data_IF_611596833239
#
_entry.id   IF_611596833239
#
_cell.length_a   1.000
_cell.length_b   1.000
_cell.length_c   1.000
_cell.angle_alpha   90.00
_cell.angle_beta   90.00
_cell.angle_gamma   90.00
#
_symmetry.space_group_name_H-M   'P 1'
#
loop_
_entity.id
_entity.type
_entity.pdbx_description
1 polymer ?
#
# COMPACT_ATOMS: atom_id res chain seq x y z
N UNK A 1 16.39 -30.72 -3.29
CA UNK A 1 15.79 -29.85 -2.20
C UNK A 1 15.31 -29.02 -3.09
N UNK A 2 14.18 -28.44 -3.22
CA UNK A 2 14.02 -27.21 -4.09
C UNK A 2 14.27 -25.75 -3.05
N UNK A 3 14.91 -25.15 -2.66
CA UNK A 3 14.80 -23.33 -2.81
C UNK A 3 13.34 -22.96 -3.03
N UNK A 4 12.69 -22.63 -1.52
CA UNK A 4 12.02 -21.56 -1.36
C UNK A 4 11.98 -20.26 -1.87
N UNK A 5 11.40 -19.88 -3.20
CA UNK A 5 11.31 -18.09 -3.41
C UNK A 5 10.73 -17.62 -2.36
N UNK A 6 10.68 -16.75 -1.62
CA UNK A 6 9.48 -15.91 -0.96
C UNK A 6 10.02 -14.68 -2.39
N UNK A 7 8.30 -14.86 -2.78
CA UNK A 7 7.84 -13.74 -3.38
C UNK A 7 7.12 -12.77 -2.70
N UNK A 8 7.64 -11.14 -2.29
CA UNK A 8 7.25 -10.45 -1.34
C UNK A 8 5.77 -10.36 -1.61
N UNK A 9 4.88 -11.50 -0.09
CA UNK A 9 3.41 -10.90 0.05
C UNK A 9 2.94 -9.42 -0.26
N UNK A 10 2.34 -9.06 -1.22
CA UNK A 10 1.41 -7.79 -1.29
C UNK A 10 0.29 -8.28 -1.20
N UNK A 11 -0.09 -8.53 -0.01
CA UNK A 11 -1.74 -8.76 0.78
C UNK A 11 -2.98 -8.20 0.04
N UNK A 12 -2.66 -8.86 -1.25
CA UNK A 12 -4.29 -8.33 -2.12
C UNK A 12 -5.03 -8.99 -1.27
N UNK A 13 -5.60 -8.41 -0.38
CA UNK A 13 -7.39 -9.30 -0.47
C UNK A 13 -8.12 -9.53 -1.68
N UNK A 14 -7.64 -10.29 -2.40
CA UNK A 14 -8.87 -10.32 -3.55
C UNK A 14 -10.40 -10.75 -2.52
N UNK A 15 -10.93 -9.35 -3.22
CA UNK A 15 -12.54 -8.39 -2.36
C UNK A 15 -12.99 -9.93 -1.91
N UNK A 16 -13.37 -10.04 -0.79
CA UNK A 16 -14.86 -10.64 -0.51
C UNK A 16 -16.16 -10.07 -1.36
N UNK A 17 -16.13 -10.54 -2.25
CA UNK A 17 -17.54 -10.72 -3.00
C UNK A 17 -18.09 -11.74 -2.51
N UNK A 18 -19.11 -11.37 -2.49
CA UNK A 18 -20.45 -11.96 -2.05
C UNK A 18 -20.67 -13.44 -1.68
N UNK A 19 -20.37 -13.87 -0.46
CA UNK A 19 -21.62 -14.79 0.04
C UNK A 19 -22.83 -14.73 0.08
N UNK A 20 -23.48 -14.72 -0.67
CA UNK A 20 -24.50 -15.11 -1.17
C UNK A 20 -25.27 -16.42 -0.81
N UNK A 21 -25.89 -16.10 0.51
CA UNK A 21 -27.09 -17.66 0.83
C UNK A 21 -28.03 -17.47 -0.57
N UNK A 22 -28.31 -18.80 -1.22
CA UNK A 22 -29.08 -18.71 -2.45
C UNK A 22 -30.04 -20.29 -1.59
N UNK A 23 -30.77 -19.61 -1.36
CA UNK A 23 -31.63 -20.89 -1.28
C UNK A 23 -32.23 -20.96 -2.62
N UNK A 24 -32.43 -21.93 -3.64
CA UNK A 24 -33.03 -22.39 -4.28
C UNK A 24 -33.17 -21.69 -5.97
N UNK A 25 -33.33 -22.16 -7.04
CA UNK A 25 -32.98 -21.49 -8.03
C UNK A 25 -33.93 -20.86 -8.63
N UNK A 26 -33.67 -19.52 -9.75
CA UNK A 26 -34.61 -19.14 -10.63
C UNK A 26 -33.90 -19.02 -11.95
N UNK A 27 -33.81 -18.94 -12.93
CA UNK A 27 -33.73 -18.61 -14.59
C UNK A 27 -32.65 -17.33 -14.58
N UNK A 28 -31.35 -16.73 -15.18
CA UNK A 28 -31.04 -15.88 -15.47
C UNK A 28 -31.75 -14.99 -15.96
N UNK A 29 -32.31 -13.49 -15.28
CA UNK A 29 -32.43 -12.74 -16.44
C UNK A 29 -31.64 -12.01 -16.36
N UNK A 30 -31.49 -11.34 -17.66
CA UNK A 30 -30.47 -10.69 -18.23
C UNK A 30 -30.11 -9.14 -17.77
N UNK A 31 -29.46 -9.00 -16.55
CA UNK A 31 -29.32 -7.52 -16.47
C UNK A 31 -28.48 -7.13 -17.25
N UNK A 32 -28.67 -5.82 -17.64
CA UNK A 32 -28.25 -5.18 -19.02
C UNK A 32 -26.58 -5.01 -18.24
N UNK A 33 -25.77 -5.24 -17.48
CA UNK A 33 -24.60 -4.20 -17.24
C UNK A 33 -23.98 -3.83 -18.98
N UNK A 34 -24.42 -2.50 -19.32
CA UNK A 34 -23.41 -1.79 -19.73
C UNK A 34 -22.41 -0.75 -19.41
N UNK A 35 -21.40 -1.85 -19.04
CA UNK A 35 -19.92 -1.24 -18.52
C UNK A 35 -19.41 -0.31 -19.24
N UNK A 36 -20.18 0.70 -19.41
CA UNK A 36 -19.33 1.33 -20.59
C UNK A 36 -18.69 2.56 -19.78
N UNK A 37 -17.68 1.60 -18.87
CA UNK A 37 -16.20 1.95 -18.44
C UNK A 37 -15.31 2.15 -18.75
N UNK A 38 -14.87 3.18 -19.33
CA UNK A 38 -13.32 3.46 -20.26
C UNK A 38 -12.36 2.54 -19.52
N UNK A 39 -12.17 1.63 -20.39
CA UNK A 39 -10.82 0.95 -19.76
C UNK A 39 -9.61 1.53 -20.68
N UNK A 40 -9.26 2.65 -19.40
CA UNK A 40 -8.18 3.14 -19.42
C UNK A 40 -6.89 2.82 -18.75
N UNK A 41 -6.05 1.63 -19.34
CA UNK A 41 -5.53 0.54 -18.71
C UNK A 41 -4.76 1.73 -18.21
N UNK A 42 -4.38 1.57 -16.76
CA UNK A 42 -3.24 2.69 -16.16
C UNK A 42 -1.89 2.54 -16.58
N UNK A 43 -1.15 3.23 -16.47
CA UNK A 43 0.52 3.36 -16.84
C UNK A 43 0.92 2.81 -15.64
N UNK A 44 1.38 1.37 -15.87
CA UNK A 44 2.17 0.70 -14.27
C UNK A 44 3.82 1.12 -14.85
N UNK A 45 3.97 1.60 -15.69
CA UNK A 45 5.74 2.44 -15.44
C UNK A 45 5.63 3.57 -14.59
N UNK A 46 4.87 3.63 -14.35
CA UNK A 46 4.87 4.91 -13.13
C UNK A 46 5.21 4.67 -11.94
N UNK A 47 6.05 5.27 -11.53
CA UNK A 47 6.23 5.06 -9.81
C UNK A 47 6.36 6.02 -8.91
N UNK A 48 4.96 6.66 -8.62
CA UNK A 48 4.67 7.75 -7.69
C UNK A 48 6.05 8.38 -6.80
N UNK A 49 6.16 7.54 -5.72
CA UNK A 49 7.13 7.33 -4.22
C UNK A 49 8.32 7.73 -4.91
N UNK A 50 8.87 6.87 -5.74
CA UNK A 50 9.99 6.66 -6.56
C UNK A 50 10.29 8.63 -7.03
N UNK A 51 9.48 9.04 -7.77
CA UNK A 51 9.64 10.07 -8.73
C UNK A 51 9.82 11.08 -7.60
N UNK A 52 8.74 11.02 -6.50
CA UNK A 52 8.48 12.47 -5.56
C UNK A 52 9.85 12.12 -4.62
N UNK A 53 10.44 11.15 -4.48
CA UNK A 53 12.05 10.78 -4.24
C UNK A 53 12.45 11.70 -4.42
N UNK A 54 13.38 11.10 -6.07
CA UNK A 54 13.88 11.82 -6.61
C UNK A 54 13.67 13.63 -7.11
N UNK A 55 12.31 14.02 -6.63
CA UNK A 55 12.35 15.42 -7.35
C UNK A 55 12.42 15.97 -5.74
N UNK A 56 12.31 15.05 -4.40
CA UNK A 56 12.41 15.94 -3.33
C UNK A 56 14.14 16.28 -3.29
N UNK A 57 14.77 15.56 -3.49
CA UNK A 57 16.48 15.45 -3.45
C UNK A 57 16.66 16.37 -4.86
N UNK A 58 16.32 16.59 -5.86
CA UNK A 58 16.51 17.79 -7.22
C UNK A 58 16.56 19.03 -6.14
N UNK A 59 15.68 19.38 -5.67
CA UNK A 59 15.93 20.74 -4.67
C UNK A 59 16.84 21.08 -3.80
N UNK A 60 17.43 20.07 -3.47
CA UNK A 60 18.61 20.07 -2.27
C UNK A 60 18.50 20.76 -1.16
N UNK A 61 17.52 20.69 -0.96
CA UNK A 61 17.25 21.12 0.82
C UNK A 61 17.21 20.84 2.15
N UNK A 62 17.67 21.46 2.66
CA UNK A 62 18.30 20.70 4.40
C UNK A 62 16.69 20.91 5.12
N UNK A 63 16.09 19.65 5.05
CA UNK A 63 15.29 19.57 6.28
C UNK A 63 15.17 20.01 7.45
N UNK A 64 14.26 20.78 8.11
CA UNK A 64 14.81 21.52 9.35
C UNK A 64 13.73 19.89 10.47
N UNK A 65 12.96 19.33 9.37
CA UNK A 65 11.92 18.44 10.26
C UNK A 65 12.90 17.14 10.55
N UNK A 66 11.84 16.17 11.21
CA UNK A 66 12.23 15.23 11.28
C UNK A 66 12.60 14.20 10.03
N UNK A 67 13.35 13.41 9.93
CA UNK A 67 13.94 12.84 11.16
C UNK A 67 15.32 13.14 11.12
N UNK A 68 15.79 13.16 12.68
CA UNK A 68 17.15 13.90 13.14
C UNK A 68 18.56 13.78 12.26
N UNK A 69 18.48 12.90 11.74
CA UNK A 69 19.93 12.50 11.23
C UNK A 69 20.21 13.58 10.21
N UNK A 70 19.12 14.37 8.89
CA UNK A 70 19.28 15.18 8.65
C UNK A 70 20.07 14.93 7.12
N UNK A 71 19.18 13.85 6.50
CA UNK A 71 19.82 13.39 5.87
C UNK A 71 21.36 12.82 5.31
N UNK A 72 21.59 11.99 6.54
CA UNK A 72 22.94 11.29 7.01
C UNK A 72 23.53 12.53 7.51
N UNK A 73 23.78 13.77 7.74
CA UNK A 73 24.64 14.71 8.09
C UNK A 73 24.56 14.51 9.63
N UNK A 74 23.57 14.44 10.43
CA UNK A 74 23.34 13.79 11.91
C UNK A 74 24.09 12.46 12.26
N UNK A 75 24.15 11.71 11.36
CA UNK A 75 24.42 10.13 11.53
C UNK A 75 25.88 9.78 11.78
N UNK A 76 26.18 8.81 12.11
CA UNK A 76 27.30 8.43 12.55
C UNK A 76 28.09 7.77 11.61
N UNK A 77 29.30 7.96 11.49
CA UNK A 77 29.66 7.58 10.05
C UNK A 77 30.51 6.42 10.36
N UNK A 78 30.40 5.75 11.31
CA UNK A 78 30.49 4.00 10.98
C UNK A 78 29.00 3.43 10.76
N UNK A 79 27.95 3.85 10.98
CA UNK A 79 26.49 3.68 10.90
C UNK A 79 26.56 3.76 9.47
N UNK A 80 26.58 4.85 8.73
CA UNK A 80 26.61 5.31 7.11
C UNK A 80 27.39 4.09 6.50
N UNK A 81 28.74 3.86 6.92
CA UNK A 81 29.71 3.30 5.96
C UNK A 81 29.03 1.93 6.23
N UNK A 82 28.08 1.53 6.68
CA UNK A 82 27.72 -0.04 7.05
C UNK A 82 26.74 0.27 6.10
N UNK A 83 25.66 1.38 6.33
CA UNK A 83 24.15 1.07 6.00
C UNK A 83 23.91 1.33 4.12
N UNK A 84 24.97 2.86 4.11
CA UNK A 84 25.06 3.58 3.08
C UNK A 84 24.03 4.55 3.27
N UNK A 85 24.78 5.85 2.67
CA UNK A 85 24.25 7.07 2.63
C UNK A 85 22.42 7.47 1.95
N UNK A 86 22.44 6.41 1.03
CA UNK A 86 21.28 6.31 0.25
C UNK A 86 20.00 5.89 0.94
N UNK A 87 20.10 5.45 2.17
CA UNK A 87 19.10 4.95 3.28
C UNK A 87 18.53 5.76 3.84
N UNK A 88 19.77 6.85 4.11
CA UNK A 88 19.53 8.23 4.87
C UNK A 88 18.84 9.29 3.54
N UNK A 89 19.01 9.24 2.82
CA UNK A 89 18.45 10.09 1.44
C UNK A 89 16.78 9.97 1.52
N UNK A 90 16.50 8.24 1.80
CA UNK A 90 15.43 8.03 1.44
C UNK A 90 14.09 7.77 3.00
N UNK A 91 14.92 8.17 4.13
CA UNK A 91 14.16 8.48 5.43
C UNK A 91 13.62 9.59 5.54
N UNK A 92 12.48 9.79 5.13
CA UNK A 92 11.68 10.91 4.93
C UNK A 92 10.32 10.80 5.46
N UNK A 93 9.94 12.24 5.24
CA UNK A 93 8.36 12.22 6.25
C UNK A 93 7.76 11.93 4.87
N UNK A 94 6.83 10.92 5.01
CA UNK A 94 5.36 11.00 4.09
C UNK A 94 4.69 12.33 3.59
N UNK A 95 4.62 13.27 5.05
CA UNK A 95 3.93 14.16 4.65
C UNK A 95 5.25 15.44 5.14
N UNK A 96 4.71 16.49 4.26
CA UNK A 96 5.70 17.96 4.50
C UNK A 96 7.25 17.50 3.65
N UNK A 97 7.66 15.54 3.44
CA UNK A 97 8.52 15.40 3.14
C UNK A 97 8.72 15.00 1.63
N UNK A 98 8.09 13.66 1.40
CA UNK A 98 7.64 13.27 0.00
C UNK A 98 6.60 14.06 -0.52
N UNK A 99 5.45 14.30 0.00
CA UNK A 99 4.31 15.27 -0.16
C UNK A 99 4.36 16.62 0.30
N UNK A 100 3.31 17.26 0.26
CA UNK A 100 3.25 18.75 0.85
C UNK A 100 2.49 18.33 2.38
N UNK A 101 2.22 19.09 3.75
CA UNK A 101 1.19 18.94 4.75
C UNK A 101 0.13 18.64 4.69
N UNK A 102 -0.74 19.14 3.36
CA UNK A 102 -2.21 19.11 2.88
C UNK A 102 -1.83 17.71 2.03
N UNK A 103 -0.98 16.83 1.79
CA UNK A 103 -0.99 15.65 0.56
C UNK A 103 -1.61 16.24 -0.86
N UNK A 104 -1.30 17.44 -0.92
CA UNK A 104 -2.04 18.01 -2.30
C UNK A 104 -1.40 17.63 -3.22
N UNK A 105 -0.19 16.64 -3.81
CA UNK A 105 0.51 15.93 -4.55
C UNK A 105 -0.34 14.61 -5.05
N UNK A 106 -1.17 14.25 -3.62
CA UNK A 106 -1.73 12.70 -3.91
C UNK A 106 -0.92 11.61 -4.08
N UNK A 107 0.42 11.88 -4.00
CA UNK A 107 1.77 10.65 -4.03
C UNK A 107 1.48 9.11 -3.82
N UNK A 108 1.09 9.26 -2.77
CA UNK A 108 0.58 8.00 -1.68
C UNK A 108 -0.56 7.46 -2.76
N UNK A 109 -1.97 8.60 -2.83
CA UNK A 109 -2.76 8.05 -3.55
C UNK A 109 -2.78 7.48 -4.44
N UNK A 110 -2.06 8.19 -5.65
CA UNK A 110 -1.67 7.39 -6.96
C UNK A 110 -0.89 6.29 -6.90
N UNK A 111 -0.02 5.77 -5.93
CA UNK A 111 0.58 4.71 -6.01
C UNK A 111 -0.44 3.25 -5.39
N UNK A 112 -1.39 3.89 -4.50
CA UNK A 112 -2.76 2.88 -3.99
C UNK A 112 -3.17 2.28 -5.35
N UNK A 113 -3.75 3.73 -5.77
CA UNK A 113 -4.39 3.23 -7.36
C UNK A 113 -4.04 2.65 -8.22
N UNK A 114 -2.71 2.83 -8.55
CA UNK A 114 -1.92 1.91 -9.67
C UNK A 114 -1.91 0.58 -9.21
N UNK A 115 -1.80 0.34 -7.62
CA UNK A 115 -1.60 -1.31 -7.05
C UNK A 115 -3.20 -1.89 -7.06
N UNK A 116 -4.26 -1.03 -6.58
CA UNK A 116 -5.55 -1.16 -7.12
C UNK A 116 -5.51 -1.72 -8.41
N UNK A 117 -5.32 -1.35 -9.02
CA UNK A 117 -5.63 -1.86 -10.68
C UNK A 117 -5.02 -3.10 -10.44
N UNK A 118 -3.76 -3.05 -10.29
CA UNK A 118 -2.94 -3.95 -10.96
C UNK A 118 -2.89 -5.28 -10.27
N UNK A 119 -3.91 -5.32 -8.63
CA UNK A 119 -4.33 -6.43 -8.04
C UNK A 119 -5.78 -6.80 -8.52
N UNK A 120 -6.35 -6.00 -9.19
CA UNK A 120 -8.31 -5.95 -9.22
C UNK A 120 -8.63 -5.76 -8.40
N UNK A 121 -8.46 -4.55 -7.34
CA UNK A 121 -9.08 -4.29 -5.81
C UNK A 121 -9.86 -3.20 -6.09
N UNK A 122 -11.09 -2.79 -5.45
CA UNK A 122 -11.52 -1.76 -5.38
C UNK A 122 -10.79 -0.23 -4.78
N UNK A 123 -10.01 -1.15 -3.65
CA UNK A 123 -9.31 -0.23 -2.80
C UNK A 123 -7.83 -0.74 -2.66
N UNK A 124 -6.91 0.12 -2.13
CA UNK A 124 -5.60 -0.67 -1.75
C UNK A 124 -5.07 0.23 -0.79
N UNK A 125 -4.50 -0.37 0.07
CA UNK A 125 -3.93 0.73 1.89
C UNK A 125 -2.62 -0.10 1.33
N UNK A 126 -1.28 0.97 1.91
CA UNK A 126 -0.09 0.24 1.81
C UNK A 126 0.48 0.19 3.18
N UNK A 127 0.73 -1.17 3.77
CA UNK A 127 1.14 -0.83 5.56
C UNK A 127 2.87 -1.28 5.54
N UNK A 128 3.51 -0.47 6.68
CA UNK A 128 4.81 -0.75 7.17
C UNK A 128 5.20 -2.09 7.98
N UNK A 129 3.93 -2.38 8.73
CA UNK A 129 3.88 -3.37 9.78
C UNK A 129 3.62 -4.40 9.25
N UNK A 130 3.67 -5.00 8.09
CA UNK A 130 3.36 -6.68 7.66
C UNK A 130 2.03 -6.36 7.75
N UNK A 131 1.70 -7.79 7.32
CA UNK A 131 0.43 -8.37 7.70
C UNK A 131 -0.31 -8.50 8.77
N UNK A 132 0.03 -8.69 9.51
CA UNK A 132 -0.46 -8.70 11.23
C UNK A 132 -1.21 -7.39 11.72
N UNK A 133 -0.40 -6.46 11.25
CA UNK A 133 -1.20 -5.42 11.37
C UNK A 133 -2.15 -5.16 10.25
N UNK A 134 -2.20 -5.64 9.26
CA UNK A 134 -3.20 -4.88 8.07
C UNK A 134 -4.75 -6.14 8.51
N UNK A 135 -4.47 -7.45 8.69
CA UNK A 135 -5.46 -8.42 9.21
C UNK A 135 -6.42 -7.54 10.03
N UNK A 136 -5.36 -7.17 11.36
CA UNK A 136 -6.00 -6.72 12.54
C UNK A 136 -6.80 -5.24 12.52
N UNK A 137 -6.65 -4.05 11.29
CA UNK A 137 -7.20 -2.99 10.86
C UNK A 137 -7.90 -3.49 10.49
N UNK A 138 -8.15 -4.25 9.17
CA UNK A 138 -9.48 -4.77 8.43
C UNK A 138 -10.28 -5.57 9.57
N UNK A 139 -10.13 -5.99 10.40
CA UNK A 139 -10.85 -6.72 11.55
C UNK A 139 -11.88 -5.72 12.40
N UNK A 140 -10.77 -4.54 12.59
CA UNK A 140 -11.27 -3.75 13.59
C UNK A 140 -12.09 -2.65 12.58
N UNK A 141 -12.14 -2.14 11.24
CA UNK A 141 -12.95 -1.51 10.43
C UNK A 141 -14.23 -3.05 9.99
N UNK A 142 -14.29 -3.62 10.07
CA UNK A 142 -15.38 -4.69 9.24
C UNK A 142 -16.45 -4.54 10.62
N UNK A 143 -15.66 -4.68 11.63
CA UNK A 143 -16.90 -5.67 12.81
C UNK A 143 -16.61 -4.84 14.28
N UNK A 144 -17.89 -4.26 14.59
CA UNK A 144 -17.54 -3.57 16.16
C UNK A 144 -17.68 -4.23 17.10
N UNK A 145 -17.65 -3.59 18.55
CA UNK A 145 -17.47 -4.50 19.81
C UNK A 145 -18.62 -5.71 20.08
N UNK A 146 -18.60 -6.56 20.35
CA UNK A 146 -19.41 -8.06 20.71
C UNK A 146 -19.71 -8.66 19.24
N UNK A 147 -19.37 -7.94 17.89
CA UNK A 147 -19.79 -8.68 16.87
C UNK A 147 -18.82 -9.82 16.31
N UNK A 148 -19.47 -10.91 15.73
CA UNK A 148 -18.68 -11.88 15.46
C UNK A 148 -17.94 -12.19 14.27
N UNK A 149 -16.96 -12.28 14.26
CA UNK A 149 -15.99 -12.75 13.02
C UNK A 149 -15.79 -14.17 12.65
N UNK A 150 -15.94 -14.73 11.69
CA UNK A 150 -15.41 -16.09 10.91
C UNK A 150 -14.30 -16.15 10.87
N UNK A 151 -13.53 -16.81 11.71
CA UNK A 151 -11.89 -17.66 11.30
C UNK A 151 -11.96 -18.94 11.06
N UNK A 152 -10.91 -18.93 10.36
CA UNK A 152 -10.25 -20.28 9.85
C UNK A 152 -9.57 -20.80 10.75
N UNK A 153 -10.04 -22.25 11.36
CA UNK A 153 -8.86 -22.90 12.71
C UNK A 153 -8.17 -23.71 11.64
N UNK A 154 -6.59 -23.33 11.49
CA UNK A 154 -5.34 -24.22 11.28
C UNK A 154 -5.30 -25.35 12.29
N UNK A 155 -6.02 -26.36 11.94
CA UNK A 155 -5.83 -27.96 12.80
C UNK A 155 -4.19 -28.30 12.22
N UNK A 156 -3.53 -28.33 13.22
CA UNK A 156 -2.44 -29.00 13.57
C UNK A 156 -2.33 -30.07 12.73
#
# INVERSE_FOLDING_TARGET
MPSSHCHGFVCSQRAFSGVGIFPFGCAPSSFPHSFSGKLRSMDHSQVPVLDALKAYHARNLMPFTPPGHKQGRGADLRVRTVLGDPVFDADMLAVSGLDDRTSSQGVLKRAEELMADAVGAEHTFFSTCGSSLSVKAAMLAAAGPHEKLFGQSRRA
#
